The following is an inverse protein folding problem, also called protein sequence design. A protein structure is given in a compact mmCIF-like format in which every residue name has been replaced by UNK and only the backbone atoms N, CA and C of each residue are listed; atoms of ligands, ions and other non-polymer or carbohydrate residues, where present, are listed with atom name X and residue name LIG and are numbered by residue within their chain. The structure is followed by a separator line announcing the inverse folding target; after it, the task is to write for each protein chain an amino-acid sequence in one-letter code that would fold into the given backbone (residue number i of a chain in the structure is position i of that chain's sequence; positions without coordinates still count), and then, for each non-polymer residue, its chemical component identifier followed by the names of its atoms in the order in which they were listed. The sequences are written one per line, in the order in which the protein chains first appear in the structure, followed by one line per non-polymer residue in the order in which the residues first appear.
data_IF_966696755343
#
_entry.id   IF_966696755343
#
_cell.length_a   1.000
_cell.length_b   1.000
_cell.length_c   1.000
_cell.angle_alpha   90.00
_cell.angle_beta   90.00
_cell.angle_gamma   90.00
#
_symmetry.space_group_name_H-M   'P 1'
#
loop_
_entity.id
_entity.type
_entity.pdbx_description
1 polymer ?
#
# COMPACT_ATOMS: atom_id res chain seq x y z
N UNK A 1 -5.78 5.19 17.28
CA UNK A 1 -6.10 4.45 15.97
C UNK A 1 -7.86 4.08 15.63
N UNK A 2 -8.73 3.98 14.66
CA UNK A 2 -9.76 3.70 14.22
C UNK A 2 -9.56 1.97 14.70
N UNK A 3 -10.47 1.66 15.42
CA UNK A 3 -10.85 0.38 16.27
C UNK A 3 -10.51 -0.53 14.65
N UNK A 4 -10.43 -1.57 14.35
CA UNK A 4 -10.54 -1.83 13.20
C UNK A 4 -11.76 -2.91 13.34
N UNK A 5 -12.56 -3.26 12.57
CA UNK A 5 -13.47 -4.26 12.78
C UNK A 5 -12.69 -5.27 12.84
N UNK A 6 -12.69 -6.42 13.57
CA UNK A 6 -12.53 -7.79 13.30
C UNK A 6 -13.36 -8.36 12.60
N UNK A 7 -13.54 -9.51 11.25
CA UNK A 7 -14.28 -9.77 10.68
C UNK A 7 -14.26 -11.46 11.43
N UNK A 8 -15.65 -11.45 11.62
CA UNK A 8 -15.73 -13.19 11.92
C UNK A 8 -14.85 -13.69 10.81
N UNK A 9 -15.04 -15.37 11.15
CA UNK A 9 -14.38 -16.40 10.29
C UNK A 9 -15.72 -16.74 9.22
N UNK A 10 -17.16 -16.54 8.89
CA UNK A 10 -17.41 -16.43 8.14
C UNK A 10 -18.21 -15.56 7.33
N UNK A 11 -17.68 -14.22 7.70
CA UNK A 11 -17.69 -13.18 6.88
C UNK A 11 -16.47 -12.44 6.54
N UNK A 12 -15.40 -13.32 6.93
CA UNK A 12 -13.91 -13.37 6.62
C UNK A 12 -14.12 -14.81 4.83
N UNK A 13 -14.47 -15.97 5.49
CA UNK A 13 -14.62 -16.39 4.00
C UNK A 13 -15.83 -15.97 3.05
N UNK A 14 -16.76 -15.16 3.30
CA UNK A 14 -17.31 -14.63 2.23
C UNK A 14 -16.72 -13.91 1.57
N UNK A 15 -16.13 -12.67 1.94
CA UNK A 15 -15.29 -12.11 1.61
C UNK A 15 -14.05 -12.27 1.04
N UNK A 16 -13.37 -13.54 1.23
CA UNK A 16 -12.55 -14.38 0.48
C UNK A 16 -13.17 -14.99 -1.06
N UNK A 17 -14.24 -15.78 -0.67
CA UNK A 17 -14.81 -16.02 -2.07
C UNK A 17 -15.60 -15.18 -3.23
N UNK A 18 -15.50 -13.94 -2.60
CA UNK A 18 -16.09 -12.96 -3.25
C UNK A 18 -14.70 -12.30 -4.57
N UNK A 19 -12.98 -12.75 -4.10
CA UNK A 19 -12.84 -11.89 -4.58
C UNK A 19 -11.72 -12.71 -6.15
N UNK A 20 -12.24 -12.15 -6.43
CA UNK A 20 -11.00 -12.98 -8.27
C UNK A 20 -9.38 -12.38 -7.88
N UNK A 21 -8.57 -13.10 -7.60
CA UNK A 21 -7.20 -13.19 -6.89
C UNK A 21 -6.56 -13.07 -8.20
N UNK A 22 -7.31 -13.77 -9.53
CA UNK A 22 -6.40 -13.39 -10.90
C UNK A 22 -6.74 -11.81 -11.49
N UNK A 23 -7.33 -11.22 -10.96
CA UNK A 23 -7.50 -9.53 -11.39
C UNK A 23 -6.70 -9.11 -10.80
N UNK A 24 -6.58 -9.61 -9.28
CA UNK A 24 -6.00 -8.41 -8.43
C UNK A 24 -4.44 -8.65 -8.86
N UNK A 25 -4.28 -9.89 -8.72
CA UNK A 25 -2.69 -9.83 -9.43
C UNK A 25 -2.73 -9.37 -10.86
N UNK A 26 -2.90 -9.67 -12.24
CA UNK A 26 -2.76 -8.73 -12.92
C UNK A 26 -2.52 -7.28 -12.73
N UNK A 27 -3.57 -7.00 -11.97
CA UNK A 27 -3.60 -5.23 -11.98
C UNK A 27 -2.20 -4.66 -11.36
N UNK A 28 -1.74 -5.57 -10.06
CA UNK A 28 -0.80 -5.50 -9.68
C UNK A 28 0.58 -5.87 -10.09
N UNK A 29 0.78 -6.60 -11.06
CA UNK A 29 1.47 -6.66 -12.15
C UNK A 29 1.62 -5.39 -13.45
N UNK A 30 0.83 -5.41 -14.01
CA UNK A 30 0.56 -3.95 -14.54
C UNK A 30 1.29 -2.74 -14.02
N UNK A 31 0.69 -2.53 -12.69
CA UNK A 31 1.05 -1.41 -12.18
C UNK A 31 2.81 -1.51 -11.66
N UNK A 32 3.28 -2.51 -11.13
CA UNK A 32 4.68 -2.90 -11.27
C UNK A 32 5.36 -2.50 -13.07
N UNK A 33 4.55 -3.10 -13.96
CA UNK A 33 5.78 -2.87 -15.13
C UNK A 33 5.24 -1.37 -15.40
N UNK A 34 4.18 -0.88 -15.07
CA UNK A 34 4.09 0.66 -15.28
C UNK A 34 4.87 2.04 -14.62
N UNK A 35 5.75 1.13 -14.06
CA UNK A 35 6.35 1.36 -12.78
C UNK A 35 5.23 2.33 -11.42
N UNK A 36 4.02 2.16 -11.40
CA UNK A 36 3.38 2.75 -10.60
C UNK A 36 3.40 2.57 -9.20
N UNK A 37 4.40 1.89 -8.64
CA UNK A 37 4.53 1.67 -7.65
C UNK A 37 5.00 2.75 -6.19
N UNK A 38 4.09 2.91 -5.78
CA UNK A 38 4.36 3.29 -4.63
C UNK A 38 4.96 3.31 -3.40
N UNK A 39 6.29 3.69 -3.16
CA UNK A 39 7.12 3.59 -2.20
C UNK A 39 6.61 4.00 -0.55
N UNK A 40 5.62 2.77 0.03
CA UNK A 40 5.40 3.31 1.13
C UNK A 40 5.94 3.31 2.28
N UNK A 41 6.42 4.41 2.67
CA UNK A 41 7.68 4.49 3.80
C UNK A 41 6.94 4.57 5.43
N UNK A 42 7.80 3.70 6.01
CA UNK A 42 7.27 3.84 7.58
C UNK A 42 7.01 5.32 8.15
N UNK A 43 6.55 5.89 9.00
CA UNK A 43 5.87 7.28 9.68
C UNK A 43 7.46 7.77 9.98
N UNK A 44 8.34 7.04 10.35
CA UNK A 44 9.91 7.44 11.14
C UNK A 44 10.28 8.15 10.10
N UNK A 45 10.41 6.92 8.35
CA UNK A 45 10.97 7.46 7.53
C UNK A 45 10.50 8.66 6.53
N UNK A 46 9.17 8.24 6.39
CA UNK A 46 8.17 8.85 5.72
C UNK A 46 8.57 10.28 6.36
N UNK A 47 8.60 11.03 7.50
CA UNK A 47 9.08 12.23 8.24
C UNK A 47 10.37 13.00 7.77
N UNK A 48 11.26 12.21 7.84
CA UNK A 48 12.86 11.79 7.03
C UNK A 48 12.62 12.49 5.66
N UNK A 49 12.32 11.86 5.43
CA UNK A 49 12.17 11.64 3.63
C UNK A 49 11.51 13.44 3.10
N UNK A 50 10.47 13.75 4.18
CA UNK A 50 10.31 14.72 4.12
C UNK A 50 11.08 16.34 4.16
N UNK A 51 11.20 15.84 5.23
CA UNK A 51 12.32 16.93 5.98
C UNK A 51 13.46 17.15 5.23
N UNK A 52 14.02 15.68 4.48
CA UNK A 52 15.61 16.10 4.05
C UNK A 52 15.99 16.72 2.25
N UNK A 53 13.70 17.10 2.31
CA UNK A 53 13.53 17.63 0.74
C UNK A 53 14.16 19.72 0.85
N UNK A 54 14.68 20.20 2.17
CA UNK A 54 15.62 20.97 2.15
C UNK A 54 17.03 21.54 2.34
N UNK A 55 17.48 20.17 1.68
CA UNK A 55 19.20 20.60 1.66
C UNK A 55 19.56 19.64 0.18
N UNK A 56 18.97 20.36 -0.33
CA UNK A 56 19.48 20.18 -2.35
C UNK A 56 19.38 21.36 -2.98
N UNK A 57 20.09 22.54 -2.57
CA UNK A 57 20.57 23.51 -2.96
C UNK A 57 21.93 24.65 -3.22
N UNK A 58 22.86 23.14 -3.23
CA UNK A 58 24.03 24.25 -3.46
C UNK A 58 25.19 23.22 -3.87
N UNK A 59 25.12 23.14 -5.28
CA UNK A 59 26.41 23.27 -6.09
C UNK A 59 26.11 23.96 -7.29
#
# INVERSE_FOLDING_TARGET
MKSKKILTDKELEAFEASRDMGKALLKSARQMTARKGCVVLPPDISARAKSACHKQNKM
#
